data_IF_591003264200
#
_entry.id   IF_591003264200
#
_cell.length_a   1.000
_cell.length_b   1.000
_cell.length_c   1.000
_cell.angle_alpha   90.00
_cell.angle_beta   90.00
_cell.angle_gamma   90.00
#
_symmetry.space_group_name_H-M   'P 1'
#
loop_
_entity.id
_entity.type
_entity.pdbx_description
1 polymer ?
#
# COMPACT_ATOMS: atom_id res chain seq x y z
N UNK A 1 6.34 18.65 52.94
CA UNK A 1 5.46 17.56 52.59
C UNK A 1 4.27 17.43 51.23
N UNK A 2 4.20 18.79 50.84
CA UNK A 2 3.44 18.91 49.61
C UNK A 2 4.17 18.52 48.23
N UNK A 3 5.54 18.71 48.19
CA UNK A 3 6.42 18.36 46.76
C UNK A 3 6.15 16.96 46.61
N UNK A 4 6.71 16.34 47.62
CA UNK A 4 6.23 14.57 47.23
C UNK A 4 5.25 13.28 46.99
N UNK A 5 3.99 14.10 47.58
CA UNK A 5 3.25 13.83 46.82
C UNK A 5 2.09 14.49 45.72
N UNK A 6 2.86 15.78 45.61
CA UNK A 6 2.83 16.09 43.94
C UNK A 6 3.31 15.10 43.07
N UNK A 7 4.44 14.81 43.34
CA UNK A 7 5.44 14.38 42.13
C UNK A 7 4.93 12.90 42.12
N UNK A 8 4.41 12.17 42.92
CA UNK A 8 4.10 10.63 43.24
C UNK A 8 2.90 10.57 42.46
N UNK A 9 1.87 11.48 42.63
CA UNK A 9 0.76 11.94 41.98
C UNK A 9 0.78 11.71 40.91
N UNK A 10 2.11 12.62 40.26
CA UNK A 10 2.16 13.05 38.90
C UNK A 10 3.14 11.63 38.20
N UNK A 11 3.79 10.98 38.45
CA UNK A 11 4.32 9.84 38.06
C UNK A 11 3.19 8.31 38.42
N UNK A 12 2.20 8.77 38.97
CA UNK A 12 1.04 7.80 38.64
C UNK A 12 0.08 7.82 37.67
N UNK A 13 0.16 9.13 37.46
CA UNK A 13 -1.08 9.45 36.23
C UNK A 13 0.13 9.45 34.82
N UNK A 14 1.43 9.35 34.90
CA UNK A 14 1.83 8.88 33.50
C UNK A 14 2.13 7.25 33.52
N UNK A 15 1.92 6.86 34.59
CA UNK A 15 2.35 5.80 34.24
C UNK A 15 0.99 4.78 33.49
N UNK A 16 -0.15 5.64 34.24
CA UNK A 16 -1.65 5.14 33.76
C UNK A 16 -1.94 5.47 32.31
N UNK A 17 -1.19 6.57 31.72
CA UNK A 17 -1.33 7.16 30.37
C UNK A 17 -0.43 6.13 29.82
N UNK A 18 0.62 5.81 29.99
CA UNK A 18 1.78 5.06 29.08
C UNK A 18 0.75 3.68 29.34
N UNK A 19 0.09 3.20 30.39
CA UNK A 19 -0.63 1.57 29.88
C UNK A 19 -1.58 2.26 28.75
N UNK A 20 -2.32 3.30 29.27
CA UNK A 20 -3.25 3.60 28.16
C UNK A 20 -3.39 3.61 26.60
N UNK A 21 -2.40 4.22 26.14
CA UNK A 21 -1.21 4.23 25.09
C UNK A 21 -0.96 3.07 24.63
N UNK A 22 -0.46 1.98 25.28
CA UNK A 22 -0.19 0.94 25.47
C UNK A 22 -0.83 0.04 24.50
N UNK A 23 -1.87 -0.25 25.01
CA UNK A 23 -3.15 -0.89 25.39
C UNK A 23 -4.08 -0.38 23.99
N UNK A 24 -4.20 0.80 23.86
CA UNK A 24 -5.07 1.20 22.83
C UNK A 24 -4.28 1.26 21.51
N UNK A 25 -3.35 1.47 21.53
CA UNK A 25 -2.25 0.78 20.29
C UNK A 25 -1.73 -0.34 19.70
N UNK A 26 -1.37 -0.78 20.91
CA UNK A 26 -1.61 -2.53 20.81
C UNK A 26 -3.04 -3.25 20.18
N UNK A 27 -4.43 -2.28 20.61
CA UNK A 27 -5.78 -2.93 20.21
C UNK A 27 -5.71 -2.54 18.70
N UNK A 28 -5.18 -1.07 18.33
CA UNK A 28 -5.92 -0.78 16.86
C UNK A 28 -4.76 -1.69 15.61
N UNK A 29 -3.57 -1.99 16.36
CA UNK A 29 -2.34 -1.96 15.15
C UNK A 29 -2.26 -3.61 15.23
N UNK A 30 -2.77 -4.82 16.10
CA UNK A 30 -2.02 -6.27 16.37
C UNK A 30 -2.83 -6.97 15.12
N UNK A 31 -3.84 -6.60 14.67
CA UNK A 31 -3.97 -7.59 13.70
C UNK A 31 -3.65 -6.85 12.47
N UNK A 32 -3.72 -5.86 12.20
CA UNK A 32 -2.84 -5.56 10.84
C UNK A 32 -1.03 -5.88 10.70
N UNK A 33 -0.76 -5.61 12.36
CA UNK A 33 0.61 -6.21 12.63
C UNK A 33 1.00 -7.72 12.07
N UNK A 34 0.01 -8.48 12.49
CA UNK A 34 -0.21 -10.30 11.89
C UNK A 34 -0.58 -10.36 10.25
N UNK A 35 -1.48 -9.67 9.87
CA UNK A 35 -1.08 -9.53 8.62
C UNK A 35 -0.44 -9.10 8.05
N UNK A 36 0.54 -7.80 7.97
CA UNK A 36 1.93 -7.69 7.33
C UNK A 36 2.55 -8.63 7.71
N UNK A 37 3.13 -9.16 8.95
CA UNK A 37 4.28 -10.36 9.04
C UNK A 37 3.96 -11.65 7.92
N UNK A 38 2.73 -11.94 7.96
CA UNK A 38 2.56 -12.92 7.04
C UNK A 38 2.76 -12.22 5.52
N UNK A 39 2.37 -11.55 5.38
CA UNK A 39 2.37 -10.61 3.94
C UNK A 39 4.07 -10.34 3.50
N UNK A 40 4.64 -10.23 4.60
CA UNK A 40 5.79 -9.76 4.79
C UNK A 40 7.18 -11.28 4.19
N UNK A 41 6.12 -12.50 4.47
CA UNK A 41 6.86 -13.84 4.48
C UNK A 41 6.46 -14.16 2.75
N UNK A 42 5.23 -13.67 2.64
CA UNK A 42 5.38 -14.12 1.17
C UNK A 42 5.63 -13.91 0.29
N UNK A 43 6.07 -11.99 0.82
CA UNK A 43 6.75 -11.12 -0.26
C UNK A 43 8.60 -11.48 0.01
N UNK A 44 8.60 -11.88 1.13
CA UNK A 44 10.89 -12.27 1.17
C UNK A 44 10.25 -13.76 0.43
N UNK A 45 9.20 -14.74 -0.08
CA UNK A 45 9.51 -15.64 -0.94
C UNK A 45 9.03 -15.45 -2.12
N UNK A 46 8.48 -14.12 -2.55
CA UNK A 46 7.57 -14.21 -3.89
C UNK A 46 8.18 -14.51 -5.20
N UNK A 47 10.16 -14.64 -5.20
CA UNK A 47 10.54 -15.15 -6.39
C UNK A 47 10.39 -16.75 -6.46
N UNK A 48 9.81 -17.43 -5.79
CA UNK A 48 10.11 -18.80 -4.97
C UNK A 48 8.61 -19.03 -5.38
N UNK A 49 7.43 -18.45 -4.94
CA UNK A 49 5.98 -18.13 -5.26
C UNK A 49 5.86 -17.99 -6.44
N UNK A 50 5.46 -18.93 -7.21
CA UNK A 50 4.86 -18.88 -8.62
C UNK A 50 3.51 -18.64 -8.87
N UNK A 51 3.17 -17.40 -9.49
CA UNK A 51 2.26 -17.26 -9.65
C UNK A 51 1.67 -17.59 -11.34
N UNK A 52 0.49 -18.05 -11.37
CA UNK A 52 0.12 -18.01 -13.34
C UNK A 52 -0.64 -17.18 -13.68
N UNK A 53 -0.42 -16.43 -13.82
CA UNK A 53 -1.05 -14.93 -14.72
C UNK A 53 -1.97 -15.70 -15.26
N UNK A 54 -3.50 -14.99 -14.99
CA UNK A 54 -4.51 -15.14 -15.85
C UNK A 54 -4.58 -13.86 -16.81
N UNK A 55 -4.79 -14.00 -17.71
CA UNK A 55 -5.01 -12.77 -18.45
C UNK A 55 -6.18 -12.76 -19.42
N UNK A 56 -6.95 -12.16 -19.47
CA UNK A 56 -8.22 -11.72 -20.20
C UNK A 56 -8.38 -10.26 -20.86
N UNK A 57 -8.71 -10.55 -22.44
CA UNK A 57 -8.75 -9.77 -23.37
C UNK A 57 -10.19 -9.23 -23.87
N UNK A 58 -10.28 -8.27 -23.42
CA UNK A 58 -11.34 -7.35 -23.49
C UNK A 58 -11.32 -5.89 -25.00
N UNK A 59 -12.68 -6.66 -25.93
CA UNK A 59 -12.98 -5.88 -26.66
C UNK A 59 -13.44 -4.41 -26.90
N UNK A 60 -13.77 -3.45 -27.54
CA UNK A 60 -15.15 -2.62 -27.44
C UNK A 60 -15.35 -1.69 -28.82
N UNK A 61 -15.87 -0.33 -28.73
CA UNK A 61 -16.35 0.19 -29.74
C UNK A 61 -16.24 1.51 -29.36
N UNK A 62 -15.79 2.67 -29.56
CA UNK A 62 -16.86 4.40 -29.11
C UNK A 62 -17.78 4.22 -29.91
N UNK A 63 -19.12 5.32 -28.72
CA UNK A 63 -19.69 5.56 -30.22
C UNK A 63 -19.31 6.66 -31.06
N UNK A 64 -20.17 7.09 -32.27
CA UNK A 64 -19.36 7.64 -33.37
C UNK A 64 -19.22 9.14 -33.29
N UNK A 65 -20.14 9.47 -32.09
CA UNK A 65 -20.62 10.98 -31.44
C UNK A 65 -19.03 11.09 -30.79
N UNK A 66 -17.77 9.97 -30.13
CA UNK A 66 -16.76 10.30 -29.11
C UNK A 66 -15.67 10.27 -30.45
N UNK A 67 -15.96 9.87 -31.17
CA UNK A 67 -14.55 10.42 -32.46
C UNK A 67 -13.77 11.53 -32.48
N UNK A 68 -14.78 12.80 -33.35
CA UNK A 68 -14.59 13.97 -32.70
C UNK A 68 -13.47 14.37 -31.64
N UNK A 69 -14.37 13.83 -30.43
CA UNK A 69 -13.29 14.18 -29.29
C UNK A 69 -11.65 13.95 -29.36
N UNK A 70 -11.75 12.23 -29.92
CA UNK A 70 -10.51 11.31 -30.10
C UNK A 70 -9.63 11.62 -30.65
N UNK A 71 -10.22 12.53 -32.38
CA UNK A 71 -9.06 12.69 -33.25
C UNK A 71 -8.62 14.01 -32.71
N UNK A 72 -8.94 14.83 -32.00
CA UNK A 72 -8.40 16.21 -31.92
C UNK A 72 -6.91 16.34 -31.41
N UNK A 73 -6.32 17.75 -31.05
CA UNK A 73 -5.17 17.76 -30.75
C UNK A 73 -5.20 17.61 -28.84
N UNK A 74 -3.93 16.22 -28.63
CA UNK A 74 -4.35 16.43 -27.29
C UNK A 74 -2.69 16.42 -26.88
N UNK A 75 -2.34 17.19 -25.66
CA UNK A 75 -0.55 16.72 -24.93
C UNK A 75 -0.22 15.10 -25.35
N UNK A 76 0.51 14.80 -25.27
CA UNK A 76 0.88 13.65 -25.10
C UNK A 76 0.74 12.69 -23.92
N UNK A 77 0.61 13.07 -22.99
CA UNK A 77 0.55 13.01 -21.37
C UNK A 77 -0.95 13.39 -20.68
N UNK A 78 -2.24 13.86 -21.88
CA UNK A 78 -3.22 14.44 -21.55
C UNK A 78 -4.20 13.14 -20.92
N UNK A 79 -4.53 13.41 -19.78
CA UNK A 79 -5.60 12.32 -19.60
C UNK A 79 -6.82 12.33 -20.68
N UNK A 80 -7.82 11.25 -20.41
CA UNK A 80 -8.46 10.54 -21.23
C UNK A 80 -10.25 11.73 -20.78
N UNK A 81 -10.48 12.49 -21.98
CA UNK A 81 -11.55 13.30 -21.45
C UNK A 81 -12.53 12.40 -21.10
N UNK A 82 -13.65 12.90 -20.00
CA UNK A 82 -14.15 12.01 -19.13
C UNK A 82 -15.41 11.39 -19.94
N UNK A 83 -15.70 11.81 -20.87
CA UNK A 83 -16.67 11.26 -21.85
C UNK A 83 -16.68 10.16 -22.66
N UNK A 84 -14.72 10.03 -23.00
CA UNK A 84 -14.07 9.22 -23.31
C UNK A 84 -14.04 7.99 -22.36
N UNK A 85 -13.80 8.00 -21.07
CA UNK A 85 -13.40 7.24 -20.24
C UNK A 85 -14.52 6.74 -19.88
N UNK A 86 -15.71 7.49 -19.50
CA UNK A 86 -16.85 6.94 -19.34
C UNK A 86 -17.36 5.69 -20.52
N UNK A 87 -17.62 6.19 -21.45
CA UNK A 87 -17.31 4.83 -22.94
C UNK A 87 -16.37 3.42 -22.87
N UNK A 88 -15.41 4.38 -22.51
CA UNK A 88 -14.46 2.83 -22.12
C UNK A 88 -14.76 2.15 -20.86
N UNK A 89 -15.68 2.73 -19.90
CA UNK A 89 -15.78 2.14 -18.93
C UNK A 89 -17.19 1.30 -18.91
N UNK A 90 -18.09 1.80 -20.01
CA UNK A 90 -19.13 1.04 -20.76
C UNK A 90 -19.14 -0.27 -21.48
N UNK A 91 -17.61 -0.44 -22.49
CA UNK A 91 -17.37 -1.25 -23.29
C UNK A 91 -16.43 -2.00 -23.14
N UNK A 92 -15.71 -1.45 -21.87
CA UNK A 92 -15.28 -2.69 -21.54
C UNK A 92 -14.54 -2.91 -19.85
N UNK A 93 -15.88 -2.28 -19.40
CA UNK A 93 -15.38 -2.51 -17.62
C UNK A 93 -14.02 -2.24 -17.06
N UNK A 94 -13.48 -0.80 -17.40
CA UNK A 94 -12.57 -0.43 -16.93
C UNK A 94 -12.58 1.03 -16.67
N UNK A 95 -12.34 1.65 -15.35
CA UNK A 95 -11.99 2.62 -15.49
C UNK A 95 -11.13 3.53 -15.48
N UNK A 96 -10.62 4.23 -16.66
CA UNK A 96 -10.16 5.55 -17.54
C UNK A 96 -10.03 6.73 -16.71
N UNK A 97 -10.76 6.87 -15.72
CA UNK A 97 -11.38 8.52 -15.18
C UNK A 97 -9.89 8.92 -14.73
N UNK A 98 -9.92 10.23 -14.96
CA UNK A 98 -8.29 11.06 -14.88
C UNK A 98 -6.97 10.65 -14.90
N UNK A 99 -7.37 9.16 -15.76
CA UNK A 99 -5.60 8.29 -16.16
C UNK A 99 -4.68 9.39 -16.94
N UNK A 100 -3.78 9.52 -17.06
CA UNK A 100 -2.82 9.79 -18.39
C UNK A 100 -3.03 8.82 -18.87
N UNK A 101 -3.49 9.46 -20.22
CA UNK A 101 -3.31 8.60 -21.42
C UNK A 101 -2.02 9.11 -22.28
N UNK A 102 -1.59 8.32 -23.42
CA UNK A 102 0.06 8.11 -23.89
C UNK A 102 -0.55 8.44 -25.31
N UNK A 103 -0.94 9.22 -26.03
CA UNK A 103 -1.44 10.07 -26.86
C UNK A 103 -0.20 9.82 -28.13
N UNK A 104 -0.23 9.00 -29.11
CA UNK A 104 0.16 8.99 -30.50
C UNK A 104 -0.72 9.77 -31.59
N UNK A 105 -0.32 9.78 -32.66
CA UNK A 105 -1.05 9.46 -33.83
C UNK A 105 -2.21 8.73 -34.32
N UNK A 106 -2.04 7.71 -34.15
CA UNK A 106 -2.81 6.49 -34.45
C UNK A 106 -3.87 5.93 -33.55
N UNK A 107 -3.07 6.00 -32.04
CA UNK A 107 -4.08 5.52 -30.62
C UNK A 107 -3.99 6.12 -29.28
N UNK A 108 -4.37 6.31 -28.41
CA UNK A 108 -4.34 7.07 -27.17
C UNK A 108 -4.17 5.17 -26.19
N UNK A 109 -3.07 5.16 -25.57
CA UNK A 109 -3.00 4.28 -24.35
C UNK A 109 -3.20 4.26 -23.48
N UNK A 110 -3.70 3.80 -22.95
CA UNK A 110 -4.08 4.40 -20.68
C UNK A 110 -3.90 2.85 -19.72
N UNK A 111 -2.41 3.12 -19.48
CA UNK A 111 -2.09 1.86 -18.27
C UNK A 111 -3.07 2.14 -17.39
N UNK A 112 -3.45 1.04 -16.93
CA UNK A 112 -4.50 1.07 -15.14
C UNK A 112 -3.80 0.27 -14.46
N UNK A 113 -2.90 0.39 -13.87
CA UNK A 113 -1.90 -0.34 -12.71
C UNK A 113 -2.88 -0.85 -11.40
N UNK A 114 -2.74 -1.77 -11.08
CA UNK A 114 -4.06 -2.08 -9.42
C UNK A 114 -2.76 -3.22 -8.93
N UNK A 115 -3.37 -3.72 -7.56
CA UNK A 115 -2.66 -4.49 -7.27
C UNK A 115 -2.64 -6.01 -7.32
N UNK A 116 -2.02 -6.47 -7.23
CA UNK A 116 -1.68 -8.34 -7.55
C UNK A 116 -2.09 -8.37 -9.15
N UNK A 117 -2.39 -7.29 -10.21
CA UNK A 117 -2.01 -7.07 -11.71
C UNK A 117 -1.93 -6.21 -12.30
N UNK A 118 -2.16 -5.86 -13.51
CA UNK A 118 -1.80 -4.96 -14.29
C UNK A 118 -2.95 -5.21 -15.26
N UNK A 119 -4.05 -3.69 -16.20
CA UNK A 119 -4.81 -4.09 -17.11
C UNK A 119 -3.91 -2.61 -17.68
N UNK A 120 -4.51 -2.18 -18.80
CA UNK A 120 -4.60 -1.57 -19.84
C UNK A 120 -5.40 -1.53 -21.55
N UNK A 121 -5.84 0.20 -21.49
CA UNK A 121 -6.86 -0.02 -22.64
C UNK A 121 -5.90 0.68 -23.56
N UNK A 122 -5.80 0.66 -25.09
CA UNK A 122 -5.86 1.48 -26.34
C UNK A 122 -7.08 1.86 -27.05
N UNK A 123 -7.07 2.61 -27.58
CA UNK A 123 -8.20 2.95 -28.64
C UNK A 123 -7.69 3.72 -29.33
N UNK A 124 -7.90 2.82 -30.77
CA UNK A 124 -7.77 3.46 -32.09
C UNK A 124 -8.49 5.05 -32.21
N UNK A 125 -7.41 5.86 -32.95
CA UNK A 125 -8.00 6.94 -32.68
C UNK A 125 -8.90 7.53 -34.32
N UNK A 126 -8.57 6.75 -35.00
CA UNK A 126 -9.34 6.27 -36.23
C UNK A 126 -10.74 5.82 -36.46
N UNK A 127 -10.67 4.81 -35.62
CA UNK A 127 -11.66 3.91 -35.84
C UNK A 127 -12.64 3.99 -34.70
N UNK A 128 -12.01 4.19 -33.61
CA UNK A 128 -12.74 4.14 -32.25
C UNK A 128 -12.27 2.62 -31.32
N UNK A 129 -12.26 2.03 -32.22
CA UNK A 129 -11.92 0.39 -31.66
C UNK A 129 -11.03 0.34 -30.45
N UNK A 130 -11.50 -0.25 -29.21
CA UNK A 130 -11.61 -0.64 -27.93
C UNK A 130 -10.47 -1.44 -27.95
N UNK A 131 -9.47 -1.76 -27.41
CA UNK A 131 -8.66 -2.55 -26.78
C UNK A 131 -8.07 -3.09 -25.64
N UNK A 132 -8.65 -3.73 -24.73
CA UNK A 132 -7.80 -3.79 -23.80
C UNK A 132 -7.88 -5.03 -22.97
N UNK A 133 -6.93 -5.47 -21.85
CA UNK A 133 -5.94 -6.35 -21.53
C UNK A 133 -6.19 -6.28 -19.52
N UNK A 134 -6.65 -7.34 -19.37
CA UNK A 134 -6.77 -7.58 -17.31
C UNK A 134 -5.74 -8.49 -17.48
N UNK A 135 -4.72 -8.21 -16.37
CA UNK A 135 -4.26 -9.28 -16.09
C UNK A 135 -3.69 -9.57 -14.29
N UNK A 136 -4.09 -10.73 -13.92
CA UNK A 136 -3.91 -11.06 -12.55
C UNK A 136 -3.10 -11.87 -12.08
N UNK A 137 -2.75 -11.99 -11.28
CA UNK A 137 -0.99 -12.31 -10.74
C UNK A 137 -1.75 -13.06 -9.38
N UNK A 138 -2.73 -13.23 -8.98
CA UNK A 138 -3.49 -14.12 -8.04
C UNK A 138 -3.30 -13.46 -6.69
N UNK A 139 -3.78 -14.10 -5.46
CA UNK A 139 -3.71 -13.82 -4.25
C UNK A 139 -2.41 -13.20 -3.68
N UNK A 140 -1.86 -13.60 -3.53
CA UNK A 140 -0.36 -13.74 -3.14
C UNK A 140 -0.12 -12.38 -3.92
N UNK A 141 -0.05 -12.28 -4.98
CA UNK A 141 0.43 -10.72 -5.58
C UNK A 141 -0.08 -9.20 -4.85
N UNK A 142 -1.70 -10.13 -4.70
CA UNK A 142 -2.37 -8.74 -4.19
C UNK A 142 -1.89 -8.44 -3.06
N UNK A 143 -1.53 -9.54 -1.87
CA UNK A 143 -1.50 -8.95 -0.50
C UNK A 143 -0.03 -8.85 -0.76
N UNK A 144 1.06 -8.58 -1.66
CA UNK A 144 2.40 -8.50 -1.59
C UNK A 144 2.48 -6.72 -2.03
N UNK A 145 1.55 -6.83 -3.22
CA UNK A 145 1.13 -4.88 -3.26
C UNK A 145 0.68 -4.48 -2.72
N UNK A 146 -0.17 -4.95 -1.62
CA UNK A 146 -1.33 -4.29 -0.43
C UNK A 146 -0.09 -3.84 0.30
N UNK A 147 1.03 -5.01 0.80
CA UNK A 147 2.49 -5.05 1.68
C UNK A 147 3.10 -3.43 1.70
N UNK A 148 3.05 -3.43 -0.21
CA UNK A 148 4.18 -2.28 -0.50
C UNK A 148 3.14 -1.04 -0.70
N UNK A 149 1.84 -1.01 -0.06
CA UNK A 149 1.26 0.18 -1.47
C UNK A 149 1.11 0.70 -2.51
N UNK A 150 1.55 -0.67 -3.02
CA UNK A 150 1.73 0.19 -4.65
C UNK A 150 0.33 -0.51 -5.17
N UNK A 151 0.21 0.56 -5.81
CA UNK A 151 -0.99 0.38 -7.17
C UNK A 151 -2.71 0.76 -5.96
N UNK A 152 -2.66 1.09 -4.69
CA UNK A 152 -3.71 0.45 -3.79
C UNK A 152 -4.78 2.03 -3.39
N UNK A 153 -4.60 3.00 -4.42
CA UNK A 153 -4.80 4.47 -4.00
C UNK A 153 -4.73 4.62 -2.71
N UNK A 154 -4.99 6.14 -3.07
CA UNK A 154 -5.21 6.91 -1.52
C UNK A 154 -5.56 6.40 -0.61
N UNK A 155 -6.65 5.84 -0.04
CA UNK A 155 -7.39 5.69 1.47
C UNK A 155 -6.62 4.48 1.56
N UNK A 156 -5.72 3.41 1.16
CA UNK A 156 -4.60 2.30 1.75
C UNK A 156 -3.25 2.88 1.78
N UNK A 157 -3.06 4.58 1.26
CA UNK A 157 -1.65 5.36 1.42
C UNK A 157 -2.36 5.97 3.13
N UNK A 158 -3.22 6.53 3.03
CA UNK A 158 -3.33 6.68 4.57
C UNK A 158 -3.37 5.73 5.75
N UNK A 159 -4.09 5.01 5.33
CA UNK A 159 -4.15 3.38 6.26
C UNK A 159 -3.31 3.06 6.91
N UNK A 160 -1.87 2.88 5.58
CA UNK A 160 -0.41 2.56 6.05
C UNK A 160 0.04 3.27 7.29
N UNK A 161 -0.14 4.81 6.89
CA UNK A 161 0.54 5.77 7.63
C UNK A 161 0.33 5.87 9.00
N UNK A 162 -1.39 5.73 9.35
CA UNK A 162 -2.19 5.93 10.51
C UNK A 162 -1.61 4.74 11.38
N UNK A 163 -1.43 3.38 10.48
CA UNK A 163 -1.23 2.07 11.08
C UNK A 163 0.47 2.55 11.34
N UNK A 164 1.12 2.47 10.57
CA UNK A 164 2.21 2.71 11.08
C UNK A 164 2.79 3.60 12.64
N UNK A 165 2.29 4.85 12.80
CA UNK A 165 2.62 5.87 13.92
C UNK A 165 1.43 4.59 14.63
N UNK A 166 0.69 4.01 14.61
CA UNK A 166 0.00 3.08 16.02
C UNK A 166 1.10 1.69 16.41
N UNK A 167 1.60 1.76 15.24
CA UNK A 167 2.76 0.40 15.39
C UNK A 167 4.12 1.29 16.24
N UNK A 168 4.32 2.44 15.69
CA UNK A 168 5.33 3.28 16.51
C UNK A 168 5.19 3.57 17.96
N UNK A 169 3.80 4.09 18.09
CA UNK A 169 3.54 3.88 19.67
C UNK A 169 3.37 3.11 20.49
N UNK A 170 3.02 2.05 20.27
CA UNK A 170 2.71 0.77 20.24
C UNK A 170 4.19 0.24 20.82
N UNK A 171 5.15 0.72 19.92
CA UNK A 171 6.66 0.13 20.44
C UNK A 171 7.05 0.55 21.42
N UNK A 172 7.34 2.71 21.05
CA UNK A 172 8.05 3.15 22.04
C UNK A 172 7.48 2.75 23.43
N UNK A 173 6.03 2.87 23.42
CA UNK A 173 5.15 2.85 25.13
C UNK A 173 5.95 1.38 25.66
N UNK A 174 6.00 0.21 24.45
CA UNK A 174 6.35 -1.08 25.26
C UNK A 174 7.86 -1.12 25.76
N UNK A 175 8.79 -0.66 24.88
CA UNK A 175 9.89 -0.37 25.34
C UNK A 175 10.37 0.47 26.65
N UNK A 176 9.12 1.47 26.92
CA UNK A 176 9.15 2.12 28.38
C UNK A 176 8.71 1.13 29.16
N UNK A 177 7.74 0.68 28.68
CA UNK A 177 6.78 -0.42 29.72
C UNK A 177 8.37 -1.62 30.46
N UNK A 178 9.07 -2.23 28.97
CA UNK A 178 10.12 -2.93 29.23
C UNK A 178 11.10 -2.58 30.14
N UNK A 179 11.71 -1.11 30.11
CA UNK A 179 12.54 -0.68 30.96
C UNK A 179 12.31 -0.48 32.65
N UNK A 180 10.35 0.03 32.87
CA UNK A 180 9.86 -0.06 33.94
C UNK A 180 9.95 -1.55 34.85
N UNK A 181 9.84 -2.66 34.01
CA UNK A 181 10.17 -4.07 34.24
C UNK A 181 11.52 -4.70 34.62
N UNK A 182 12.38 -4.06 33.64
CA UNK A 182 13.96 -4.47 33.79
C UNK A 182 14.50 -5.19 34.56
N UNK A 183 14.03 -4.38 35.70
CA UNK A 183 15.17 -4.81 36.98
C UNK A 183 14.37 -6.32 37.71
N UNK A 184 13.94 -6.59 37.40
CA UNK A 184 12.91 -7.90 37.57
C UNK A 184 13.37 -9.18 36.64
N UNK A 185 14.39 -8.46 35.30
CA UNK A 185 14.33 -9.40 34.08
C UNK A 185 15.37 -8.80 33.47
N UNK A 186 16.91 -9.61 34.25
CA UNK A 186 18.01 -9.29 33.72
C UNK A 186 18.26 -9.60 32.00
N UNK A 187 17.62 -10.28 31.27
CA UNK A 187 18.02 -10.43 29.95
C UNK A 187 16.91 -9.59 28.99
N UNK A 188 16.10 -8.88 30.10
CA UNK A 188 15.43 -7.25 28.79
C UNK A 188 16.64 -7.03 27.59
N UNK A 189 17.17 -5.85 28.59
CA UNK A 189 18.21 -5.69 27.96
C UNK A 189 19.24 -5.69 26.54
N UNK A 190 19.74 -7.14 26.87
CA UNK A 190 20.69 -7.84 26.45
C UNK A 190 19.40 -8.14 24.74
N UNK A 191 18.68 -9.03 24.99
CA UNK A 191 17.77 -9.32 23.99
C UNK A 191 17.30 -8.40 23.19
N UNK A 192 17.31 -7.01 23.69
CA UNK A 192 16.10 -5.80 23.30
C UNK A 192 17.80 -4.94 21.96
N UNK A 193 19.00 -5.17 22.91
CA UNK A 193 20.20 -5.09 21.57
C UNK A 193 20.40 -5.72 21.28
N UNK A 194 19.69 -7.79 21.14
CA UNK A 194 20.46 -8.32 20.07
C UNK A 194 19.36 -8.17 18.91
N UNK A 195 18.03 -7.92 19.37
CA UNK A 195 17.15 -7.67 18.26
C UNK A 195 17.30 -6.51 17.01
N UNK A 196 18.09 -5.33 17.82
CA UNK A 196 18.36 -4.54 16.89
C UNK A 196 19.96 -4.53 16.37
N UNK A 197 21.09 -5.42 16.89
CA UNK A 197 22.71 -5.75 16.44
C UNK A 197 22.33 -6.41 15.02
N UNK A 198 21.86 -7.70 15.43
CA UNK A 198 21.65 -8.57 14.10
C UNK A 198 21.18 -8.24 12.84
N UNK A 199 19.83 -7.64 12.42
CA UNK A 199 19.34 -7.02 11.26
C UNK A 199 20.61 -5.98 10.76
N UNK A 200 20.86 -5.15 12.01
CA UNK A 200 22.10 -3.95 11.62
C UNK A 200 23.32 -4.87 11.17
N UNK A 201 23.98 -5.45 11.46
CA UNK A 201 25.14 -6.76 11.29
C UNK A 201 25.17 -7.07 9.91
N UNK A 202 23.47 -7.60 9.85
CA UNK A 202 23.29 -8.35 8.73
C UNK A 202 23.43 -7.35 7.37
N UNK A 203 22.53 -6.19 7.75
CA UNK A 203 22.56 -5.35 6.41
C UNK A 203 23.97 -4.82 6.25
N UNK A 204 24.59 -4.24 7.51
CA UNK A 204 26.30 -3.95 6.68
C UNK A 204 27.11 -4.71 6.43
N UNK A 205 27.09 -5.91 6.22
CA UNK A 205 27.77 -6.78 6.06
C UNK A 205 27.56 -7.68 4.96
N UNK A 206 26.17 -8.14 5.00
CA UNK A 206 26.10 -9.28 4.08
C UNK A 206 24.96 -8.62 3.08
N UNK A 207 24.74 -7.43 2.87
CA UNK A 207 24.31 -6.90 2.09
C UNK A 207 24.70 -6.25 1.29
N UNK A 208 25.63 -5.99 -0.12
CA UNK A 208 26.23 -5.79 -0.92
C UNK A 208 25.93 -5.63 -2.32
#
# INVERSE_FOLDING_TARGET
MSDVRSARRRKTWWLKQLHTWHWVSAAVSLVAILLFAVTGITLNHAATISATPVTVDRTGQLPPSLLRPLAGAHAADAPLPASLAAAVMDAVDLDATGRAGEWSEGEVYVALPRPGGDAWVSIDRATGAIKAEVTSRGWVSYLNDLHKGRNTGVAWFWFIDVFAVACALFTLTGLVLLQLHARNRPATWPLVVTGLVIPAAIAIFLIH
#
